data_IF_974342975079
#
_entry.id   IF_974342975079
#
_cell.length_a   1.000
_cell.length_b   1.000
_cell.length_c   1.000
_cell.angle_alpha   90.00
_cell.angle_beta   90.00
_cell.angle_gamma   90.00
#
_symmetry.space_group_name_H-M   'P 1'
#
loop_
_entity.id
_entity.type
_entity.pdbx_description
1 polymer ?
#
# COMPACT_ATOMS: atom_id res chain seq x y z
N UNK A 1 -2.94 -29.57 11.27
CA UNK A 1 -3.06 -28.63 12.23
C UNK A 1 -2.17 -28.10 13.44
N UNK A 2 -2.02 -29.36 13.93
CA UNK A 2 -0.92 -29.44 15.20
C UNK A 2 0.38 -29.16 14.76
N UNK A 3 0.78 -29.78 13.57
CA UNK A 3 2.07 -29.62 12.77
C UNK A 3 2.48 -28.31 11.83
N UNK A 4 1.76 -27.53 12.16
CA UNK A 4 1.90 -26.06 11.50
C UNK A 4 2.21 -25.02 12.74
N UNK A 5 3.56 -24.50 12.00
CA UNK A 5 4.19 -23.43 12.89
C UNK A 5 4.08 -22.04 13.30
N UNK A 6 3.19 -21.61 12.06
CA UNK A 6 2.75 -19.70 11.74
C UNK A 6 1.01 -20.10 12.40
N UNK A 7 0.26 -19.33 12.34
CA UNK A 7 -0.87 -18.68 12.05
C UNK A 7 -1.56 -18.49 10.84
N UNK A 8 -0.53 -17.80 10.29
CA UNK A 8 -0.80 -17.52 8.86
C UNK A 8 -0.90 -19.27 7.72
N UNK A 9 -0.10 -20.22 8.35
CA UNK A 9 -0.11 -21.70 7.22
C UNK A 9 -1.70 -21.69 7.32
N UNK A 10 -2.11 -22.18 9.32
CA UNK A 10 -3.50 -22.61 9.68
C UNK A 10 -4.35 -21.98 8.70
N UNK A 11 -4.55 -20.39 8.55
CA UNK A 11 -5.29 -19.69 8.19
C UNK A 11 -5.57 -20.69 6.92
N UNK A 12 -4.23 -20.01 5.78
CA UNK A 12 -4.63 -20.19 4.61
C UNK A 12 -5.16 -21.81 4.49
N UNK A 13 -4.80 -22.76 4.63
CA UNK A 13 -4.81 -24.08 4.68
C UNK A 13 -6.49 -24.60 5.14
N UNK A 14 -7.21 -23.38 5.68
CA UNK A 14 -8.82 -23.55 6.44
C UNK A 14 -9.51 -22.98 5.58
N UNK A 15 -8.92 -21.78 4.76
CA UNK A 15 -9.72 -21.20 3.63
C UNK A 15 -10.10 -22.09 2.37
N UNK A 16 -8.62 -22.94 2.02
CA UNK A 16 -8.94 -23.84 1.19
C UNK A 16 -10.13 -25.31 1.17
N UNK A 17 -10.41 -25.77 2.30
CA UNK A 17 -11.48 -26.65 2.65
C UNK A 17 -12.57 -25.90 2.72
N UNK A 18 -13.10 -24.41 2.50
CA UNK A 18 -14.49 -23.97 2.94
C UNK A 18 -15.44 -24.40 3.87
N UNK A 19 -14.88 -23.96 4.92
CA UNK A 19 -15.17 -24.38 6.53
C UNK A 19 -16.68 -23.86 6.76
N UNK A 20 -17.10 -24.46 7.23
CA UNK A 20 -18.78 -24.13 7.86
C UNK A 20 -18.81 -23.48 8.91
N UNK A 21 -20.24 -22.43 9.11
CA UNK A 21 -20.01 -21.77 10.53
C UNK A 21 -19.73 -22.38 11.28
N UNK A 22 -19.03 -21.54 12.35
CA UNK A 22 -18.69 -22.98 13.61
C UNK A 22 -17.87 -23.66 13.20
N UNK A 23 -17.30 -23.86 12.13
CA UNK A 23 -16.09 -24.86 12.56
C UNK A 23 -14.99 -24.66 13.88
N UNK A 24 -15.01 -25.87 14.24
CA UNK A 24 -14.42 -25.52 15.37
C UNK A 24 -12.87 -25.36 15.13
N UNK A 25 -12.22 -25.87 14.06
CA UNK A 25 -10.89 -25.47 13.99
C UNK A 25 -10.67 -23.91 13.45
N UNK A 26 -12.22 -23.26 12.67
CA UNK A 26 -11.61 -21.48 12.37
C UNK A 26 -12.20 -20.92 13.68
N UNK A 27 -13.09 -21.38 14.96
CA UNK A 27 -13.00 -20.69 15.92
C UNK A 27 -11.86 -20.86 16.67
N UNK A 28 -11.35 -21.89 16.90
CA UNK A 28 -9.68 -22.11 17.48
C UNK A 28 -8.79 -21.05 16.77
N UNK A 29 -8.71 -20.71 15.13
CA UNK A 29 -7.80 -19.95 14.83
C UNK A 29 -8.50 -18.57 15.19
N UNK A 30 -10.02 -18.16 15.50
CA UNK A 30 -10.40 -16.70 15.95
C UNK A 30 -9.69 -16.70 17.44
N UNK A 31 -10.20 -17.96 18.37
CA UNK A 31 -9.37 -17.35 19.49
C UNK A 31 -7.72 -17.36 19.61
N UNK A 32 -7.07 -17.70 18.93
CA UNK A 32 -5.26 -17.63 18.66
C UNK A 32 -5.05 -16.10 18.43
N UNK A 33 -6.03 -15.54 17.30
CA UNK A 33 -5.77 -14.29 16.43
C UNK A 33 -6.32 -12.92 17.62
N UNK A 34 -6.87 -13.41 18.28
CA UNK A 34 -7.99 -12.57 19.36
C UNK A 34 -6.64 -12.42 20.42
N UNK A 35 -5.94 -13.57 20.64
CA UNK A 35 -5.35 -13.47 22.06
C UNK A 35 -4.01 -13.08 21.39
N UNK A 36 -3.33 -13.26 20.00
CA UNK A 36 -2.22 -12.53 19.89
C UNK A 36 -2.51 -10.20 19.55
N UNK A 37 -3.79 -10.29 19.51
CA UNK A 37 -4.12 -8.52 19.32
C UNK A 37 -4.06 -7.73 20.87
N UNK A 38 -3.98 -8.99 22.14
CA UNK A 38 -4.16 -8.67 23.27
C UNK A 38 -2.73 -9.51 24.33
N UNK A 39 -1.78 -9.56 23.71
CA UNK A 39 -0.49 -10.30 24.09
C UNK A 39 0.42 -8.52 24.02
N UNK A 40 0.49 -8.16 25.27
CA UNK A 40 1.76 -7.01 25.39
C UNK A 40 3.16 -7.29 25.69
N UNK A 41 3.17 -8.68 25.58
CA UNK A 41 5.02 -9.38 25.64
C UNK A 41 5.61 -9.27 24.45
N UNK A 42 6.68 -9.22 24.77
CA UNK A 42 7.66 -9.36 24.17
C UNK A 42 8.21 -10.44 22.97
N UNK A 43 7.91 -11.67 23.63
CA UNK A 43 8.21 -13.00 23.65
C UNK A 43 6.51 -13.73 23.10
N UNK A 44 5.89 -13.04 22.07
CA UNK A 44 4.81 -13.42 21.67
C UNK A 44 4.96 -13.48 19.81
N UNK A 45 6.08 -12.79 19.87
CA UNK A 45 6.65 -12.06 18.48
C UNK A 45 7.09 -13.24 17.61
N UNK A 46 6.82 -14.28 17.18
CA UNK A 46 6.33 -15.30 16.25
C UNK A 46 5.27 -14.46 15.32
N UNK A 47 5.94 -15.07 13.93
CA UNK A 47 5.42 -13.95 13.01
C UNK A 47 4.23 -13.22 12.57
N UNK A 48 3.86 -12.44 12.64
CA UNK A 48 2.48 -12.08 12.68
C UNK A 48 1.44 -12.49 10.93
N UNK A 49 0.03 -12.65 11.78
CA UNK A 49 -0.57 -13.55 10.82
C UNK A 49 -0.40 -12.69 9.57
N UNK A 50 -0.15 -13.21 8.58
CA UNK A 50 -0.38 -13.01 6.96
C UNK A 50 -1.98 -12.09 6.60
N UNK A 51 -2.63 -12.82 7.79
CA UNK A 51 -3.91 -12.66 7.34
C UNK A 51 -4.92 -12.04 8.55
N UNK A 52 -5.82 -10.89 8.57
CA UNK A 52 -5.96 -10.11 9.99
C UNK A 52 -7.41 -10.70 10.72
N UNK A 53 -7.25 -11.20 11.37
CA UNK A 53 -8.41 -11.57 12.66
C UNK A 53 -9.87 -11.11 11.96
N UNK A 54 -9.79 -10.25 11.36
CA UNK A 54 -11.01 -9.24 10.71
C UNK A 54 -11.77 -10.55 9.64
N UNK A 55 -10.53 -11.05 8.78
CA UNK A 55 -10.75 -12.12 7.83
C UNK A 55 -11.49 -13.25 8.06
N UNK A 56 -10.81 -13.69 9.33
CA UNK A 56 -10.83 -14.85 9.85
C UNK A 56 -12.54 -14.83 10.14
N UNK A 57 -12.99 -14.00 10.90
CA UNK A 57 -14.30 -13.59 11.55
C UNK A 57 -15.68 -13.56 10.23
N UNK A 58 -15.07 -12.91 9.27
CA UNK A 58 -15.61 -12.61 7.91
C UNK A 58 -16.13 -14.47 7.76
N UNK A 59 -15.17 -15.18 7.21
CA UNK A 59 -15.06 -16.26 6.95
C UNK A 59 -16.31 -16.90 7.65
N UNK A 60 -15.69 -16.90 9.06
CA UNK A 60 -16.94 -17.54 9.76
C UNK A 60 -18.28 -16.92 10.52
N UNK A 61 -18.65 -16.03 9.07
CA UNK A 61 -19.96 -15.50 9.42
C UNK A 61 -21.20 -15.78 8.27
N UNK A 62 -22.80 -16.07 8.92
CA UNK A 62 -23.34 -16.15 7.81
C UNK A 62 -23.67 -15.32 6.94
N UNK A 63 -23.00 -14.20 6.70
CA UNK A 63 -22.96 -12.90 5.86
C UNK A 63 -22.09 -14.11 4.74
N UNK A 64 -20.87 -14.20 4.74
CA UNK A 64 -20.34 -14.83 3.79
C UNK A 64 -20.72 -16.20 3.34
N UNK A 65 -21.25 -17.15 3.95
CA UNK A 65 -21.75 -18.25 3.96
C UNK A 65 -23.14 -17.55 2.69
N UNK A 66 -23.76 -16.89 3.42
CA UNK A 66 -25.20 -16.25 2.22
C UNK A 66 -24.56 -15.82 1.10
N UNK A 67 -23.03 -14.84 0.97
CA UNK A 67 -22.90 -14.59 -0.27
C UNK A 67 -22.13 -15.42 -1.23
N UNK A 68 -21.69 -16.91 -0.64
CA UNK A 68 -21.52 -17.40 -1.65
C UNK A 68 -22.51 -18.42 -2.25
N UNK A 69 -23.86 -19.05 -1.29
CA UNK A 69 -24.74 -19.54 -1.66
C UNK A 69 -25.16 -18.77 -3.08
N UNK A 70 -25.49 -17.15 -2.83
CA UNK A 70 -26.12 -15.96 -4.08
C UNK A 70 -25.15 -16.13 -5.23
N UNK A 71 -23.78 -16.13 -5.00
CA UNK A 71 -23.06 -16.73 -6.33
C UNK A 71 -23.14 -17.76 -6.60
N UNK A 72 -23.40 -18.98 -5.96
CA UNK A 72 -23.90 -20.37 -6.85
C UNK A 72 -24.98 -20.50 -7.17
N UNK A 73 -25.85 -19.54 -7.23
CA UNK A 73 -27.25 -19.54 -7.42
C UNK A 73 -27.49 -18.09 -7.98
N UNK A 74 -27.74 -17.93 -8.92
CA UNK A 74 -28.10 -15.76 -9.05
C UNK A 74 -29.60 -15.85 -8.75
N UNK A 75 -30.33 -14.91 -8.01
CA UNK A 75 -31.36 -14.55 -8.37
C UNK A 75 -31.13 -13.56 -9.50
N UNK A 76 -32.46 -13.94 -10.19
CA UNK A 76 -32.96 -12.71 -11.43
C UNK A 76 -33.16 -11.51 -10.61
N UNK A 77 -32.88 -10.64 -11.63
CA UNK A 77 -32.77 -8.57 -11.01
C UNK A 77 -34.05 -8.56 -10.68
N UNK A 78 -34.83 -9.19 -11.60
CA UNK A 78 -36.67 -8.93 -11.53
C UNK A 78 -37.12 -8.32 -9.95
N UNK A 79 -36.67 -9.48 -9.54
CA UNK A 79 -37.10 -9.68 -8.12
C UNK A 79 -36.65 -8.65 -6.99
N UNK A 80 -35.62 -8.16 -7.27
CA UNK A 80 -35.17 -6.68 -6.64
C UNK A 80 -35.14 -5.62 -7.40
N UNK A 81 -36.27 -4.57 -7.66
CA UNK A 81 -36.13 -3.72 -8.33
C UNK A 81 -34.65 -2.65 -7.96
N UNK A 82 -34.73 -2.55 -6.66
CA UNK A 82 -33.53 -1.57 -6.00
C UNK A 82 -32.48 -1.96 -6.13
N UNK A 83 -32.22 -2.85 -6.82
CA UNK A 83 -30.52 -3.15 -7.65
C UNK A 83 -30.04 -1.93 -9.04
N UNK A 84 -31.25 -1.48 -9.21
CA UNK A 84 -31.23 -0.42 -10.77
C UNK A 84 -30.43 -1.49 -11.83
N UNK A 85 -30.86 -2.27 -11.53
CA UNK A 85 -29.84 -3.29 -12.59
C UNK A 85 -28.87 -3.91 -12.74
N UNK A 86 -28.03 -3.55 -11.49
CA UNK A 86 -26.77 -4.24 -10.76
C UNK A 86 -26.60 -5.62 -10.64
N UNK A 87 -25.49 -6.04 -11.15
CA UNK A 87 -25.19 -7.58 -11.14
C UNK A 87 -24.72 -8.02 -9.98
N UNK A 88 -25.69 -8.94 -9.04
CA UNK A 88 -25.17 -9.00 -7.78
C UNK A 88 -24.07 -9.65 -7.69
N UNK A 89 -23.71 -10.57 -9.06
CA UNK A 89 -22.65 -11.73 -9.34
C UNK A 89 -21.40 -11.35 -10.26
N UNK A 90 -21.37 -9.82 -10.39
CA UNK A 90 -20.48 -9.12 -10.94
C UNK A 90 -18.94 -8.89 -10.32
N UNK A 91 -18.03 -9.43 -11.12
CA UNK A 91 -16.78 -9.76 -10.78
C UNK A 91 -16.02 -7.94 -10.98
N UNK A 92 -16.82 -7.32 -11.07
CA UNK A 92 -16.47 -5.88 -10.80
C UNK A 92 -17.24 -5.37 -9.60
N UNK A 93 -15.31 -4.40 -8.99
CA UNK A 93 -15.25 -4.44 -7.74
C UNK A 93 -16.40 -3.07 -7.53
N UNK A 94 -16.38 -2.29 -8.61
CA UNK A 94 -16.74 -1.24 -8.28
C UNK A 94 -18.50 -1.44 -7.87
N UNK A 95 -19.22 -2.81 -8.86
CA UNK A 95 -20.25 -2.97 -8.37
C UNK A 95 -20.32 -3.64 -7.02
N UNK A 96 -19.69 -4.68 -6.98
CA UNK A 96 -19.60 -5.03 -5.67
C UNK A 96 -19.48 -4.16 -4.52
N UNK A 97 -18.35 -2.93 -4.48
CA UNK A 97 -18.55 -1.86 -3.50
C UNK A 97 -19.80 -1.02 -3.50
N UNK A 98 -20.61 -0.67 -4.83
CA UNK A 98 -21.84 -0.09 -5.08
C UNK A 98 -23.05 -0.33 -3.98
N UNK A 99 -22.71 -2.26 -4.54
CA UNK A 99 -23.80 -3.16 -3.44
C UNK A 99 -23.84 -2.93 -2.18
N UNK A 100 -22.81 -2.76 -1.41
CA UNK A 100 -22.53 -3.48 -0.22
C UNK A 100 -22.53 -1.79 0.36
N UNK A 101 -22.56 -0.28 -0.39
CA UNK A 101 -22.77 0.77 0.44
C UNK A 101 -23.92 1.52 0.17
N UNK A 102 -24.07 1.83 -1.52
CA UNK A 102 -25.02 2.79 -1.61
C UNK A 102 -26.34 2.12 -1.63
N UNK A 103 -26.49 1.03 -1.89
CA UNK A 103 -27.44 -0.37 -2.05
C UNK A 103 -27.20 -0.81 -0.81
N UNK A 104 -26.92 -0.87 -0.19
CA UNK A 104 -26.85 -2.05 1.12
C UNK A 104 -28.37 -2.08 1.47
N UNK A 105 -29.69 -1.71 1.80
CA UNK A 105 -30.52 -1.92 2.26
C UNK A 105 -31.40 -3.23 1.10
N UNK A 106 -31.41 -2.68 0.00
CA UNK A 106 -31.56 -3.36 -1.18
C UNK A 106 -30.71 -5.24 -0.80
N UNK A 107 -29.55 -5.01 -0.60
CA UNK A 107 -29.01 -5.85 -0.72
C UNK A 107 -29.39 -6.40 0.85
N UNK A 108 -29.65 -6.09 1.95
CA UNK A 108 -30.04 -6.41 2.96
C UNK A 108 -31.28 -7.69 2.67
N UNK A 109 -32.11 -6.85 1.97
CA UNK A 109 -33.23 -7.34 2.32
C UNK A 109 -33.14 -8.79 1.33
N UNK A 110 -32.37 -8.90 0.00
CA UNK A 110 -31.98 -10.07 -0.73
C UNK A 110 -31.46 -10.70 0.17
N UNK A 111 -30.61 -10.14 0.64
CA UNK A 111 -29.75 -11.65 1.93
C UNK A 111 -31.18 -11.95 3.10
N UNK A 112 -31.43 -11.61 3.62
CA UNK A 112 -32.58 -11.70 4.24
C UNK A 112 -33.39 -12.80 3.53
N UNK A 113 -33.72 -12.74 3.12
CA UNK A 113 -35.49 -13.55 1.94
C UNK A 113 -33.95 -14.51 1.74
N UNK A 114 -32.90 -14.42 1.05
CA UNK A 114 -32.52 -15.99 0.64
C UNK A 114 -31.99 -16.64 1.32
N UNK A 115 -31.49 -15.95 2.84
CA UNK A 115 -30.23 -16.62 3.33
C UNK A 115 -30.98 -16.38 5.23
N UNK A 116 -32.00 -16.16 5.49
CA UNK A 116 -32.54 -15.39 6.46
C UNK A 116 -32.06 -14.43 7.38
N UNK A 117 -32.71 -14.24 8.35
CA UNK A 117 -32.12 -12.95 9.24
C UNK A 117 -31.07 -12.97 10.12
N UNK A 118 -30.17 -14.00 10.41
CA UNK A 118 -28.54 -14.31 10.76
C UNK A 118 -27.57 -13.61 9.43
N UNK A 119 -28.13 -13.88 8.80
CA UNK A 119 -27.12 -12.99 7.35
C UNK A 119 -27.06 -11.47 6.85
N UNK A 120 -27.85 -10.65 8.11
CA UNK A 120 -27.48 -9.50 7.77
C UNK A 120 -27.52 -8.96 9.41
N UNK A 121 -27.51 -10.01 10.48
CA UNK A 121 -27.20 -9.20 11.79
C UNK A 121 -26.04 -8.24 12.32
N UNK A 122 -24.82 -8.89 11.35
CA UNK A 122 -23.99 -8.47 11.60
C UNK A 122 -23.40 -7.50 10.07
N UNK A 123 -24.22 -7.22 9.35
CA UNK A 123 -24.28 -6.69 7.37
C UNK A 123 -23.15 -5.87 7.47
N UNK A 124 -23.76 -4.61 8.08
CA UNK A 124 -22.55 -3.55 7.89
C UNK A 124 -20.66 -3.78 7.75
N UNK A 125 -21.12 -4.12 9.09
CA UNK A 125 -19.30 -4.47 9.60
C UNK A 125 -18.90 -5.72 8.69
N UNK A 126 -19.47 -6.44 8.03
CA UNK A 126 -19.24 -7.77 7.12
C UNK A 126 -18.82 -7.07 5.87
N UNK A 127 -19.87 -6.63 5.93
CA UNK A 127 -19.56 -5.38 4.17
C UNK A 127 -18.31 -4.81 4.11
N UNK A 128 -17.93 -4.30 5.17
CA UNK A 128 -17.17 -3.21 5.23
C UNK A 128 -15.26 -3.95 5.35
N UNK A 129 -16.24 -5.57 5.40
CA UNK A 129 -14.44 -6.07 5.71
C UNK A 129 -14.56 -6.31 4.66
N UNK A 130 -15.57 -7.30 3.81
CA UNK A 130 -15.15 -7.66 2.78
C UNK A 130 -15.02 -7.02 1.47
N UNK A 131 -15.24 -5.47 1.84
CA UNK A 131 -14.76 -4.23 0.50
C UNK A 131 -13.21 -3.84 0.54
N UNK A 132 -12.62 -4.49 2.10
CA UNK A 132 -11.84 -3.78 2.39
C UNK A 132 -10.71 -5.27 1.68
N UNK A 133 -11.45 -6.55 1.49
CA UNK A 133 -10.12 -8.08 1.27
C UNK A 133 -10.46 -7.58 -0.63
N UNK A 134 -11.29 -7.22 -1.03
CA UNK A 134 -11.62 -7.45 -2.30
C UNK A 134 -10.87 -6.18 -3.22
N UNK A 135 -11.11 -4.86 -2.67
CA UNK A 135 -10.16 -3.93 -3.05
C UNK A 135 -8.70 -4.25 -2.87
N UNK A 136 -8.08 -5.35 -2.18
CA UNK A 136 -6.77 -5.14 -1.69
C UNK A 136 -6.36 -6.83 -3.21
N UNK A 137 -7.56 -7.20 -3.24
CA UNK A 137 -7.06 -8.50 -4.49
C UNK A 137 -6.81 -8.22 -5.96
N UNK A 138 -7.84 -7.27 -6.19
CA UNK A 138 -7.85 -7.08 -8.01
C UNK A 138 -6.76 -5.48 -7.87
N UNK A 139 -5.75 -5.24 -7.38
CA UNK A 139 -4.66 -4.15 -7.44
C UNK A 139 -5.50 -2.92 -7.66
N UNK A 140 -6.92 -2.81 -7.04
CA UNK A 140 -7.11 -1.24 -6.91
C UNK A 140 -7.33 -0.92 -5.63
N UNK A 141 -6.65 0.25 -5.34
CA UNK A 141 -6.27 0.54 -3.74
C UNK A 141 -7.20 0.73 -3.24
N UNK A 142 -7.22 -0.04 -1.95
CA UNK A 142 -8.23 -0.25 -0.83
C UNK A 142 -8.84 1.74 -0.50
N UNK A 143 -10.08 1.75 -0.47
CA UNK A 143 -10.03 3.13 0.38
C UNK A 143 -10.51 3.03 1.89
N UNK A 144 -8.77 2.22 2.15
CA UNK A 144 -7.98 2.15 3.47
C UNK A 144 -6.76 1.62 3.15
N UNK A 145 -6.19 2.45 2.38
CA UNK A 145 -4.53 2.40 1.79
C UNK A 145 -3.76 2.13 2.87
N UNK A 146 -3.39 0.64 2.84
CA UNK A 146 -2.08 0.40 3.02
C UNK A 146 -0.99 0.64 2.13
N UNK A 147 -0.42 1.85 2.46
CA UNK A 147 1.26 2.26 2.30
C UNK A 147 1.45 1.20 1.44
N UNK A 148 2.03 1.74 0.03
CA UNK A 148 3.30 1.70 -0.21
C UNK A 148 4.87 1.87 0.57
N UNK A 149 4.63 1.61 1.36
CA UNK A 149 5.53 2.13 2.47
C UNK A 149 6.36 0.80 3.31
N UNK A 150 6.11 -0.30 2.34
CA UNK A 150 6.85 -1.71 2.90
C UNK A 150 8.70 -1.53 2.44
N UNK A 151 8.88 -0.59 2.16
CA UNK A 151 10.05 0.14 1.88
C UNK A 151 10.75 0.55 3.04
N UNK A 152 9.89 1.42 3.89
CA UNK A 152 9.79 2.83 5.12
C UNK A 152 9.54 2.08 6.65
N UNK A 153 8.56 0.66 6.54
CA UNK A 153 8.49 0.67 7.71
C UNK A 153 9.22 -0.64 7.96
N UNK A 154 10.84 -0.74 8.28
CA UNK A 154 10.93 -1.71 9.60
C UNK A 154 11.19 -1.31 10.40
N UNK A 155 9.89 -1.73 11.41
CA UNK A 155 9.92 -2.01 12.97
C UNK A 155 10.72 -0.37 14.01
N UNK A 156 9.23 0.61 14.00
CA UNK A 156 9.52 0.79 15.44
C UNK A 156 8.13 0.79 15.91
N UNK A 157 7.44 -0.22 16.26
CA UNK A 157 6.49 -0.40 16.94
C UNK A 157 6.99 0.15 18.57
N UNK A 158 6.78 1.90 18.57
CA UNK A 158 6.35 2.56 19.60
C UNK A 158 5.07 2.31 20.53
N UNK A 159 5.11 2.13 21.30
CA UNK A 159 3.96 0.75 21.87
C UNK A 159 2.80 1.71 21.62
N UNK A 160 1.89 1.00 21.34
CA UNK A 160 0.07 1.36 20.75
C UNK A 160 -0.40 1.91 22.27
N UNK A 161 0.13 3.13 22.90
CA UNK A 161 -0.90 2.94 23.98
C UNK A 161 -2.33 3.50 23.76
N UNK A 162 -3.19 2.62 23.52
CA UNK A 162 -4.63 2.77 23.97
C UNK A 162 -4.70 4.10 24.73
N UNK A 163 -4.87 5.37 23.63
CA UNK A 163 -4.88 6.36 23.99
C UNK A 163 -6.37 7.20 23.27
N UNK A 164 -7.38 6.74 24.33
CA UNK A 164 -8.79 7.97 23.75
C UNK A 164 -8.18 9.33 24.28
N UNK A 165 -7.41 9.59 24.08
CA UNK A 165 -7.04 11.38 23.98
C UNK A 165 -6.58 11.76 22.83
N UNK A 166 -7.69 12.23 22.09
CA UNK A 166 -7.52 13.61 21.35
C UNK A 166 -6.49 13.07 19.85
N UNK A 167 -5.58 12.06 19.70
CA UNK A 167 -5.00 11.99 18.43
C UNK A 167 -5.74 11.57 17.44
N UNK A 168 -6.07 13.06 16.49
CA UNK A 168 -6.87 13.03 15.11
C UNK A 168 -5.75 13.00 13.92
N UNK A 169 -4.62 12.08 13.63
CA UNK A 169 -3.61 11.78 12.86
C UNK A 169 -4.03 11.09 12.48
N UNK A 170 -5.18 9.79 12.28
CA UNK A 170 -5.71 8.43 11.54
C UNK A 170 -6.61 9.04 10.72
N UNK A 171 -7.67 10.42 11.33
CA UNK A 171 -8.82 10.90 10.51
C UNK A 171 -8.31 12.08 9.74
N UNK A 172 -6.54 12.60 10.02
CA UNK A 172 -6.32 13.48 9.24
C UNK A 172 -5.41 12.34 7.95
N UNK A 173 -4.98 11.05 7.92
CA UNK A 173 -4.73 10.69 6.69
C UNK A 173 -5.75 10.32 5.65
N UNK A 174 -7.10 9.33 6.40
CA UNK A 174 -8.14 9.48 5.75
C UNK A 174 -8.99 10.79 5.28
N UNK A 175 -8.76 11.42 6.03
CA UNK A 175 -9.28 13.24 4.98
C UNK A 175 -8.10 13.86 3.87
N UNK A 176 -6.74 13.69 4.45
CA UNK A 176 -5.51 14.27 3.02
C UNK A 176 -6.01 13.60 1.58
N UNK A 177 -6.38 12.30 1.80
CA UNK A 177 -6.10 11.77 0.52
C UNK A 177 -7.41 11.98 -0.51
N UNK A 178 -8.35 11.92 0.09
CA UNK A 178 -9.65 12.33 -0.76
C UNK A 178 -9.90 13.53 -1.07
N UNK A 179 -8.92 14.24 -0.30
CA UNK A 179 -9.21 15.53 -0.50
C UNK A 179 -7.76 16.19 -1.52
N UNK A 180 -6.56 15.67 -1.98
CA UNK A 180 -5.46 15.62 -2.80
C UNK A 180 -6.33 14.86 -4.27
N UNK A 181 -7.24 13.96 -4.11
CA UNK A 181 -7.60 13.26 -5.31
C UNK A 181 -8.59 13.77 -5.69
N UNK A 182 -9.22 15.05 -4.83
CA UNK A 182 -10.53 15.60 -5.66
C UNK A 182 -11.94 15.40 -5.74
N UNK A 183 -11.59 14.14 -4.82
CA UNK A 183 -13.25 13.45 -4.78
C UNK A 183 -14.27 14.17 -4.18
N UNK A 184 -14.24 14.87 -3.50
CA UNK A 184 -15.52 15.55 -2.70
C UNK A 184 -15.19 16.97 -3.59
N UNK A 185 -16.52 17.62 -4.39
CA UNK A 185 -16.42 18.71 -5.15
C UNK A 185 -16.34 19.71 -4.21
N UNK A 186 -16.28 19.99 -2.82
CA UNK A 186 -15.73 21.31 -2.13
C UNK A 186 -14.20 21.27 -2.23
N UNK A 187 -13.82 20.22 -2.12
CA UNK A 187 -11.98 20.48 -2.15
C UNK A 187 -11.44 21.45 -3.13
N UNK A 188 -12.30 21.60 -4.50
CA UNK A 188 -12.00 22.39 -5.55
C UNK A 188 -11.65 23.93 -5.12
N UNK A 189 -12.27 24.52 -4.13
CA UNK A 189 -12.22 25.42 -3.29
C UNK A 189 -11.17 25.93 -2.66
N UNK A 190 -10.41 24.99 -2.02
CA UNK A 190 -9.50 25.15 -1.06
C UNK A 190 -8.36 24.17 -1.01
N UNK A 191 -7.14 24.49 -1.07
CA UNK A 191 -6.03 23.86 -1.14
C UNK A 191 -4.75 23.91 0.67
N UNK A 192 -5.54 22.61 0.68
CA UNK A 192 -5.16 22.25 2.03
C UNK A 192 -4.01 21.60 2.40
N UNK A 193 -3.35 21.94 1.27
CA UNK A 193 -1.20 21.39 1.47
C UNK A 193 -0.54 22.58 1.60
N UNK A 194 -0.74 23.79 1.24
CA UNK A 194 0.25 24.85 0.83
C UNK A 194 0.44 25.17 2.65
N UNK A 195 1.88 25.17 2.76
CA UNK A 195 2.32 25.49 4.00
C UNK A 195 1.77 26.73 4.64
N UNK A 196 1.95 27.91 3.98
CA UNK A 196 1.96 29.12 4.64
C UNK A 196 0.87 29.70 4.61
N UNK A 197 -0.14 29.25 4.27
CA UNK A 197 -1.52 29.62 4.54
C UNK A 197 -2.98 28.68 5.35
N UNK A 198 -2.01 27.90 6.09
CA UNK A 198 -3.02 26.73 6.95
C UNK A 198 -3.87 27.13 8.13
N UNK A 199 -3.79 28.63 8.65
CA UNK A 199 -5.13 28.94 9.17
C UNK A 199 -6.18 29.68 8.17
N UNK A 200 -6.10 30.62 7.45
CA UNK A 200 -7.04 30.53 6.37
C UNK A 200 -7.90 29.93 5.66
N UNK A 201 -7.18 29.00 5.33
CA UNK A 201 -7.66 27.66 4.34
C UNK A 201 -9.00 26.77 5.10
N UNK A 202 -7.81 26.65 6.32
CA UNK A 202 -8.66 25.37 7.31
C UNK A 202 -10.07 26.44 8.03
N UNK A 203 -9.94 27.53 8.25
CA UNK A 203 -11.08 28.07 8.69
C UNK A 203 -12.02 27.95 7.83
N UNK A 204 -11.97 28.68 6.64
CA UNK A 204 -12.68 28.79 5.65
C UNK A 204 -13.05 27.49 4.77
N UNK A 205 -12.72 26.64 4.83
CA UNK A 205 -12.37 25.19 4.16
C UNK A 205 -13.42 23.95 5.45
N UNK A 206 -13.53 24.95 6.71
CA UNK A 206 -14.03 23.78 7.79
C UNK A 206 -15.11 23.01 7.66
N UNK A 207 -16.41 23.56 6.74
CA UNK A 207 -17.29 22.66 6.10
C UNK A 207 -17.02 21.71 5.25
N UNK A 208 -16.15 21.81 4.32
CA UNK A 208 -15.47 21.03 3.57
C UNK A 208 -14.63 19.99 4.58
N UNK A 209 -14.28 19.96 5.34
CA UNK A 209 -13.04 19.51 6.28
C UNK A 209 -14.05 18.47 7.18
N UNK A 210 -15.08 19.17 7.70
CA UNK A 210 -15.89 18.05 8.41
C UNK A 210 -16.69 17.51 7.71
N UNK A 211 -17.14 17.70 6.74
CA UNK A 211 -18.21 17.03 6.03
C UNK A 211 -16.90 15.15 5.60
N UNK A 212 -15.95 15.58 4.85
CA UNK A 212 -14.88 14.44 4.35
C UNK A 212 -14.54 13.48 6.01
N UNK A 213 -14.33 14.33 6.48
CA UNK A 213 -14.24 13.78 7.80
C UNK A 213 -15.47 12.97 8.73
N UNK A 214 -16.72 13.58 8.10
CA UNK A 214 -17.83 12.88 8.94
C UNK A 214 -17.91 11.41 7.91
N UNK A 215 -17.56 11.70 6.54
CA UNK A 215 -17.73 10.66 6.01
C UNK A 215 -16.41 9.18 5.63
N UNK A 216 -15.27 9.68 5.77
CA UNK A 216 -14.42 9.29 5.90
C UNK A 216 -13.55 8.34 7.23
N UNK A 217 -13.55 9.38 8.50
CA UNK A 217 -13.04 9.06 9.54
C UNK A 217 -13.73 8.02 10.38
N UNK A 218 -13.22 7.70 11.85
CA UNK A 218 -14.01 6.92 12.28
C UNK A 218 -14.97 7.90 12.85
N UNK A 219 -16.27 7.30 13.66
CA UNK A 219 -17.59 8.37 14.46
C UNK A 219 -16.99 9.36 15.77
N UNK A 220 -16.00 8.80 16.43
CA UNK A 220 -14.84 9.38 17.69
C UNK A 220 -14.44 10.04 17.05
N UNK A 221 -13.44 10.04 16.17
CA UNK A 221 -12.31 10.65 15.58
C UNK A 221 -13.00 11.93 14.59
N UNK A 222 -14.17 11.98 14.15
CA UNK A 222 -15.51 12.78 13.80
C UNK A 222 -15.63 13.93 14.73
N UNK A 223 -16.22 13.27 15.61
CA UNK A 223 -16.93 13.81 17.09
C UNK A 223 -16.10 14.78 17.76
N UNK A 224 -15.12 14.65 17.91
CA UNK A 224 -13.53 14.83 18.76
C UNK A 224 -13.33 16.28 17.68
N UNK A 225 -13.02 16.46 16.57
CA UNK A 225 -12.62 17.04 15.11
C UNK A 225 -13.88 17.90 15.15
N UNK A 226 -15.39 17.90 15.48
CA UNK A 226 -16.47 18.53 15.05
C UNK A 226 -16.26 19.60 15.98
N UNK A 227 -16.13 18.92 17.36
CA UNK A 227 -16.46 19.49 18.85
C UNK A 227 -15.05 20.84 19.07
N UNK A 228 -14.00 20.22 18.46
CA UNK A 228 -12.76 20.58 19.24
C UNK A 228 -12.25 21.03 17.81
N UNK A 229 -12.94 21.57 16.97
CA UNK A 229 -11.94 22.00 15.89
C UNK A 229 -11.12 23.22 16.20
N UNK A 230 -11.19 24.09 16.76
CA UNK A 230 -10.44 25.08 16.92
C UNK A 230 -9.48 25.28 17.65
N UNK A 231 -9.39 24.21 18.72
CA UNK A 231 -8.47 23.53 19.33
C UNK A 231 -7.35 22.91 18.12
N UNK A 232 -7.83 22.11 17.47
CA UNK A 232 -7.45 20.87 16.17
C UNK A 232 -6.50 21.95 14.99
N UNK A 233 -7.08 23.49 14.97
CA UNK A 233 -6.65 24.30 13.78
C UNK A 233 -5.49 24.58 15.08
N UNK A 234 -5.76 25.55 16.21
CA UNK A 234 -4.49 26.08 16.83
C UNK A 234 -3.36 24.78 17.04
N UNK A 235 -3.59 23.76 16.88
CA UNK A 235 -2.70 22.95 16.49
C UNK A 235 -1.75 23.09 15.46
N UNK A 236 -2.53 22.86 14.43
CA UNK A 236 -1.74 22.89 13.16
C UNK A 236 -0.61 24.25 12.80
N UNK A 237 -1.46 25.53 13.20
CA UNK A 237 -1.26 26.73 13.06
C UNK A 237 -0.10 27.38 14.05
N UNK A 238 0.10 27.32 15.45
CA UNK A 238 0.44 27.54 16.07
C UNK A 238 2.04 26.88 16.64
N UNK A 239 2.77 27.33 15.52
CA UNK A 239 4.46 26.67 15.71
C UNK A 239 4.36 26.58 17.20
N UNK A 240 5.15 25.73 17.74
CA UNK A 240 5.50 25.34 19.16
C UNK A 240 7.17 26.22 19.32
N UNK A 241 7.24 26.91 20.44
CA UNK A 241 8.27 27.60 20.69
C UNK A 241 10.14 26.88 20.45
N UNK A 242 9.61 25.52 20.61
CA UNK A 242 11.43 24.65 20.51
C UNK A 242 10.82 23.60 19.73
N UNK A 243 11.95 23.95 18.31
CA UNK A 243 11.91 23.47 17.09
C UNK A 243 12.22 21.97 18.03
N UNK A 244 12.89 21.47 19.01
CA UNK A 244 13.70 20.25 19.51
C UNK A 244 12.89 18.99 19.42
N UNK A 245 11.38 20.09 19.54
CA UNK A 245 10.43 18.76 19.96
C UNK A 245 9.39 18.31 19.01
N UNK A 246 10.31 17.83 18.11
CA UNK A 246 9.33 17.45 16.57
C UNK A 246 8.38 16.24 16.69
N UNK A 247 8.01 15.61 18.06
CA UNK A 247 7.54 14.84 18.58
C UNK A 247 5.58 15.55 18.55
N UNK A 248 6.44 17.24 18.40
CA UNK A 248 4.51 17.31 19.00
C UNK A 248 3.79 17.53 17.72
N UNK A 249 2.82 17.32 18.38
CA UNK A 249 1.26 17.50 17.41
C UNK A 249 1.46 18.41 16.23
N UNK A 250 1.84 19.07 16.69
CA UNK A 250 1.60 20.66 15.12
C UNK A 250 2.92 20.00 14.12
N UNK A 251 4.16 19.72 13.98
CA UNK A 251 4.76 18.69 13.66
C UNK A 251 4.23 17.54 12.70
N UNK A 252 3.58 16.44 13.80
CA UNK A 252 2.89 15.01 13.22
C UNK A 252 1.98 15.66 12.15
N UNK A 253 0.61 16.43 12.36
CA UNK A 253 0.34 16.86 11.80
C UNK A 253 0.42 17.38 10.75
N UNK A 254 1.14 18.35 10.58
CA UNK A 254 1.55 19.01 9.14
C UNK A 254 2.38 18.02 8.53
N UNK A 255 3.08 17.53 8.98
CA UNK A 255 4.00 16.11 7.74
C UNK A 255 2.81 15.25 7.20
N UNK A 256 1.40 14.56 7.75
CA UNK A 256 0.45 14.07 7.16
C UNK A 256 -0.04 14.80 6.13
N UNK A 257 0.10 15.76 5.79
CA UNK A 257 -0.39 16.74 4.27
C UNK A 257 1.07 16.09 3.59
N UNK A 258 1.43 15.75 4.02
CA UNK A 258 2.68 15.10 2.76
C UNK A 258 2.60 14.08 2.32
N UNK A 259 1.78 13.06 3.35
CA UNK A 259 0.94 11.27 2.58
C UNK A 259 0.91 11.19 1.32
N UNK A 260 -0.05 12.35 1.15
CA UNK A 260 -1.00 12.14 -0.38
C UNK A 260 0.49 12.32 -1.87
N UNK A 261 1.15 12.95 -1.44
CA UNK A 261 2.30 13.26 -2.17
C UNK A 261 3.25 11.81 -2.49
N UNK A 262 3.57 11.14 -1.62
CA UNK A 262 4.53 10.12 -1.31
C UNK A 262 3.72 8.92 -1.80
N UNK A 263 2.45 8.71 -1.61
CA UNK A 263 1.02 7.68 -1.90
C UNK A 263 0.83 7.45 -3.01
N UNK A 264 0.83 8.70 -4.34
CA UNK A 264 1.28 9.18 -5.43
C UNK A 264 2.15 9.13 -6.23
N UNK A 265 3.35 8.90 -5.42
CA UNK A 265 4.78 8.82 -5.84
C UNK A 265 5.14 7.38 -6.28
N UNK A 266 4.64 6.73 -5.18
CA UNK A 266 4.80 4.80 -5.39
C UNK A 266 3.97 4.68 -6.39
N UNK A 267 2.50 4.82 -6.39
CA UNK A 267 2.05 4.19 -7.39
C UNK A 267 2.51 4.40 -8.68
N UNK A 268 2.32 5.66 -8.99
CA UNK A 268 3.02 6.03 -10.42
C UNK A 268 4.43 5.70 -10.84
N UNK A 269 5.29 5.24 -10.00
CA UNK A 269 6.42 4.41 -9.83
C UNK A 269 6.11 3.11 -10.71
N UNK A 270 5.00 2.34 -9.32
CA UNK A 270 4.63 1.07 -10.05
C UNK A 270 4.18 0.45 -11.60
N UNK A 271 3.54 1.60 -11.55
CA UNK A 271 2.79 1.41 -13.20
C UNK A 271 4.46 1.82 -14.32
N UNK A 272 5.20 2.72 -13.84
CA UNK A 272 6.01 2.97 -14.74
C UNK A 272 7.15 1.46 -14.70
N UNK A 273 7.44 1.36 -13.69
CA UNK A 273 8.42 0.17 -13.69
C UNK A 273 8.04 -0.89 -14.54
N UNK A 274 6.85 -1.49 -14.88
CA UNK A 274 6.00 -2.23 -15.73
C UNK A 274 6.70 -1.64 -17.15
N UNK A 275 6.88 -1.13 -17.59
CA UNK A 275 7.13 0.07 -18.79
C UNK A 275 8.35 0.59 -19.08
N UNK A 276 8.91 0.09 -20.86
CA UNK A 276 10.08 1.06 -20.99
C UNK A 276 9.61 2.13 -21.13
N UNK A 277 10.41 3.08 -20.65
CA UNK A 277 10.61 4.53 -20.90
C UNK A 277 11.63 5.41 -21.62
N UNK A 278 10.95 6.12 -22.35
CA UNK A 278 12.14 7.04 -23.36
C UNK A 278 12.84 8.27 -22.58
N UNK A 279 13.18 9.10 -23.26
CA UNK A 279 13.68 10.03 -22.84
C UNK A 279 12.93 10.95 -22.75
N UNK A 280 12.13 12.06 -22.04
CA UNK A 280 11.07 12.87 -22.50
C UNK A 280 9.60 12.20 -22.18
N UNK A 281 9.71 11.40 -21.70
CA UNK A 281 8.56 10.41 -21.43
C UNK A 281 7.77 11.45 -20.21
N UNK A 282 6.38 11.75 -20.83
CA UNK A 282 5.98 12.81 -20.04
C UNK A 282 5.34 12.55 -18.46
N UNK A 283 5.40 11.04 -18.61
CA UNK A 283 4.77 10.49 -17.09
C UNK A 283 6.03 10.38 -16.45
N UNK A 284 7.22 10.19 -16.82
CA UNK A 284 8.81 10.48 -16.27
C UNK A 284 8.80 11.79 -15.45
N UNK A 285 8.27 13.09 -16.72
CA UNK A 285 8.79 14.09 -16.07
C UNK A 285 7.62 14.55 -15.00
N UNK A 286 6.05 13.95 -15.25
CA UNK A 286 5.70 14.50 -13.90
C UNK A 286 5.61 13.74 -12.67
N UNK A 287 6.43 12.43 -13.11
CA UNK A 287 7.14 11.79 -11.25
C UNK A 287 8.22 13.12 -10.93
N UNK A 288 8.89 13.51 -11.80
CA UNK A 288 10.09 13.98 -11.76
C UNK A 288 10.02 15.66 -9.97
N UNK A 289 8.54 15.78 -10.95
CA UNK A 289 8.10 17.16 -10.36
C UNK A 289 7.48 16.76 -9.50
N UNK A 290 6.81 15.69 -8.87
CA UNK A 290 6.17 14.68 -7.74
C UNK A 290 6.86 14.64 -6.67
N UNK A 291 7.96 14.25 -7.57
CA UNK A 291 9.58 14.03 -6.50
C UNK A 291 10.13 15.60 -5.70
N UNK A 292 9.82 16.26 -6.55
CA UNK A 292 10.71 17.42 -6.05
C UNK A 292 9.40 18.18 -5.07
N UNK A 293 8.38 17.97 -5.09
CA UNK A 293 6.84 18.49 -4.45
C UNK A 293 7.19 17.50 -3.14
N UNK A 294 7.05 16.10 -3.33
CA UNK A 294 7.23 15.11 -1.91
C UNK A 294 8.20 15.70 -0.95
N UNK A 295 9.49 16.12 -1.45
CA UNK A 295 10.65 16.17 -1.05
C UNK A 295 10.64 17.28 -0.53
N UNK A 296 10.02 18.31 -1.13
CA UNK A 296 10.22 19.94 -0.35
C UNK A 296 9.11 19.63 0.68
N UNK A 297 8.18 19.13 0.28
CA UNK A 297 7.20 19.01 2.18
C UNK A 297 7.42 18.30 3.05
N UNK A 298 8.48 16.69 2.85
CA UNK A 298 9.03 16.46 3.56
C UNK A 298 10.11 17.15 4.09
N UNK A 299 10.46 17.66 4.19
CA UNK A 299 12.02 18.88 4.32
C UNK A 299 12.01 20.02 5.15
N UNK A 300 10.28 20.65 4.92
CA UNK A 300 9.87 21.74 5.55
C UNK A 300 9.45 21.58 6.59
N UNK A 301 9.63 19.90 7.25
CA UNK A 301 9.06 19.61 8.83
C UNK A 301 10.22 18.94 9.30
N UNK A 302 10.51 18.97 10.40
CA UNK A 302 11.32 18.20 11.12
C UNK A 302 10.58 17.28 11.37
N UNK A 303 9.63 16.63 11.30
CA UNK A 303 8.85 15.38 11.78
C UNK A 303 9.94 13.78 11.16
N UNK A 304 9.59 14.07 9.73
CA UNK A 304 10.53 13.28 9.24
C UNK A 304 11.99 12.94 9.58
N UNK A 305 12.41 12.12 9.88
CA UNK A 305 14.02 11.62 9.85
C UNK A 305 14.88 12.20 8.75
N UNK A 306 15.91 12.05 9.15
CA UNK A 306 16.57 12.57 8.10
C UNK A 306 17.11 10.94 7.02
N UNK A 307 16.72 9.93 7.70
CA UNK A 307 16.91 8.88 6.97
C UNK A 307 15.51 8.55 6.19
N UNK A 308 14.17 9.31 6.34
CA UNK A 308 13.37 8.86 6.00
C UNK A 308 13.39 9.62 4.37
N UNK A 309 13.57 10.95 4.41
CA UNK A 309 14.05 11.72 3.80
C UNK A 309 14.63 11.92 2.73
N UNK A 310 16.01 10.74 2.80
CA UNK A 310 17.37 10.34 1.91
C UNK A 310 16.81 9.17 1.39
N UNK A 311 15.67 8.22 1.68
CA UNK A 311 14.81 7.40 1.37
C UNK A 311 14.30 7.82 0.16
N UNK A 312 13.43 8.70 0.24
CA UNK A 312 12.95 9.08 -1.08
C UNK A 312 13.98 10.43 -1.81
N UNK A 313 14.63 10.59 -1.41
CA UNK A 313 15.94 11.39 -2.09
C UNK A 313 16.55 10.23 -2.89
N UNK A 314 16.65 9.05 -2.41
CA UNK A 314 17.56 8.06 -3.24
C UNK A 314 16.82 7.88 -4.45
N UNK A 315 15.18 7.73 -3.96
CA UNK A 315 14.17 6.62 -5.02
C UNK A 315 13.73 8.19 -6.14
N UNK A 316 13.86 9.45 -5.52
CA UNK A 316 13.71 10.62 -6.89
C UNK A 316 15.60 10.13 -7.65
N UNK A 317 16.17 10.36 -7.41
CA UNK A 317 17.11 9.92 -7.95
C UNK A 317 17.18 8.83 -9.10
N UNK A 318 16.74 7.80 -8.77
CA UNK A 318 16.28 6.66 -9.85
C UNK A 318 15.39 7.24 -10.99
N UNK A 319 14.11 7.81 -10.49
CA UNK A 319 13.29 8.37 -11.22
C UNK A 319 13.71 9.32 -12.30
N UNK A 320 14.51 10.15 -11.45
CA UNK A 320 15.32 11.39 -12.84
C UNK A 320 16.35 10.57 -13.66
N UNK A 321 17.26 9.06 -13.45
CA UNK A 321 17.69 8.60 -14.12
C UNK A 321 17.19 7.67 -14.83
N UNK A 322 15.92 7.70 -15.04
CA UNK A 322 15.08 7.33 -16.02
C UNK A 322 14.83 7.94 -16.92
N UNK A 323 14.68 9.31 -16.70
CA UNK A 323 14.66 10.12 -18.03
C UNK A 323 16.48 10.53 -18.50
N UNK A 324 17.03 9.45 -18.18
CA UNK A 324 18.99 9.66 -19.03
C UNK A 324 18.87 8.63 -20.26
N UNK A 325 19.95 9.66 -20.92
CA UNK A 325 20.71 8.53 -22.03
C UNK A 325 21.18 6.83 -21.53
N UNK A 326 21.33 7.43 -19.95
CA UNK A 326 21.94 5.48 -19.60
C UNK A 326 20.54 4.33 -19.84
N UNK A 327 19.55 5.40 -19.13
CA UNK A 327 18.43 4.31 -18.40
C UNK A 327 18.19 4.09 -20.30
N UNK A 328 17.95 4.81 -21.18
CA UNK A 328 17.63 4.64 -22.35
C UNK A 328 18.61 3.47 -23.19
N UNK A 329 19.80 3.72 -23.01
CA UNK A 329 20.61 2.67 -23.52
C UNK A 329 20.09 1.22 -22.95
N UNK A 330 20.20 0.96 -21.76
CA UNK A 330 19.82 0.03 -21.23
C UNK A 330 18.66 -0.91 -21.82
N UNK A 331 17.29 -0.26 -21.69
CA UNK A 331 16.08 -0.46 -22.58
C UNK A 331 16.64 -0.73 -23.67
N UNK A 332 17.68 -0.01 -24.50
CA UNK A 332 17.83 -0.92 -26.11
C UNK A 332 18.50 -1.94 -25.96
N UNK A 333 20.03 -1.60 -25.28
CA UNK A 333 20.38 -3.34 -25.22
C UNK A 333 19.70 -4.60 -24.86
N UNK A 334 19.07 -4.42 -23.69
CA UNK A 334 17.31 -5.53 -23.65
C UNK A 334 16.70 -5.59 -24.73
N UNK A 335 15.85 -4.63 -25.05
CA UNK A 335 15.64 -5.19 -26.20
C UNK A 335 16.08 -5.41 -27.59
N UNK A 336 17.09 -5.21 -28.22
CA UNK A 336 17.67 -5.21 -29.32
C UNK A 336 18.82 -6.73 -28.99
N UNK A 337 19.17 -7.05 -27.61
CA UNK A 337 19.88 -8.19 -27.49
C UNK A 337 21.04 -8.32 -28.44
N UNK A 338 21.84 -7.18 -28.57
CA UNK A 338 23.34 -7.19 -29.42
C UNK A 338 24.25 -8.10 -29.08
N UNK A 339 24.73 -8.89 -29.99
CA UNK A 339 25.88 -9.94 -29.98
C UNK A 339 27.03 -9.34 -29.17
N UNK A 340 27.31 -9.69 -28.00
CA UNK A 340 27.75 -9.03 -27.01
C UNK A 340 29.61 -10.35 -27.02
N UNK A 341 29.40 -11.18 -27.87
CA UNK A 341 30.77 -12.22 -27.76
C UNK A 341 31.88 -11.62 -28.25
N UNK A 342 32.18 -10.00 -28.52
CA UNK A 342 33.52 -9.64 -28.88
C UNK A 342 34.00 -8.96 -27.85
N UNK A 343 33.12 -8.55 -26.48
CA UNK A 343 33.67 -8.17 -25.56
C UNK A 343 34.42 -8.98 -24.70
N UNK A 344 35.65 -8.54 -24.81
CA UNK A 344 36.39 -10.17 -24.24
C UNK A 344 36.63 -9.56 -22.22
N UNK A 345 35.82 -8.44 -21.97
CA UNK A 345 36.35 -7.66 -20.63
C UNK A 345 34.07 -8.75 -19.99
N UNK A 346 34.03 -9.08 -20.84
CA UNK A 346 32.66 -10.25 -20.18
C UNK A 346 33.35 -11.50 -19.40
N UNK A 347 34.72 -11.97 -19.54
CA UNK A 347 34.99 -12.93 -18.90
C UNK A 347 33.88 -14.50 -19.14
N UNK A 348 33.17 -14.41 -20.14
CA UNK A 348 32.68 -15.42 -20.08
C UNK A 348 30.49 -15.28 -19.46
N UNK A 349 30.49 -14.18 -18.62
CA UNK A 349 29.68 -13.76 -18.01
C UNK A 349 28.07 -13.17 -19.12
N UNK A 350 27.07 -14.17 -18.95
CA UNK A 350 26.10 -13.56 -19.44
C UNK A 350 25.82 -12.33 -19.32
N UNK A 351 25.64 -11.06 -20.35
CA UNK A 351 24.57 -9.83 -19.59
C UNK A 351 23.57 -9.90 -19.82
N UNK A 352 22.65 -11.01 -20.11
CA UNK A 352 21.07 -10.63 -20.53
C UNK A 352 20.83 -11.80 -19.23
N UNK A 353 21.66 -11.76 -17.94
CA UNK A 353 20.99 -13.06 -16.86
C UNK A 353 20.13 -12.31 -16.54
N UNK A 354 18.85 -12.72 -16.53
CA UNK A 354 17.48 -11.84 -15.56
C UNK A 354 18.23 -11.88 -13.73
N UNK A 355 19.13 -12.68 -13.40
CA UNK A 355 19.25 -12.69 -11.86
C UNK A 355 19.76 -11.58 -11.22
N UNK A 356 19.49 -11.29 -10.46
CA UNK A 356 19.40 -9.70 -9.70
C UNK A 356 21.68 -9.29 -9.49
N UNK A 357 21.32 -10.78 -8.47
CA UNK A 357 22.87 -10.63 -8.19
C UNK A 357 23.68 -10.59 -9.80
N UNK A 358 23.85 -11.16 -10.67
CA UNK A 358 24.07 -10.89 -11.94
C UNK A 358 24.06 -9.45 -12.54
N UNK A 359 22.87 -8.91 -12.83
CA UNK A 359 23.17 -7.47 -13.16
C UNK A 359 23.60 -6.21 -11.82
N UNK A 360 23.38 -6.86 -10.46
CA UNK A 360 24.47 -6.12 -9.44
C UNK A 360 25.88 -6.27 -9.78
N UNK A 361 26.89 -7.49 -10.32
CA UNK A 361 27.75 -7.42 -10.66
C UNK A 361 28.18 -6.38 -11.91
N UNK A 362 27.59 -6.27 -12.94
CA UNK A 362 27.32 -5.13 -14.01
C UNK A 362 27.57 -4.21 -14.06
N UNK A 363 27.61 -3.51 -12.72
CA UNK A 363 27.21 -1.95 -11.64
C UNK A 363 28.34 -1.57 -10.82
N UNK A 364 28.95 -3.22 -10.14
CA UNK A 364 30.40 -2.80 -9.60
C UNK A 364 31.64 -3.06 -10.23
N UNK A 365 31.45 -4.82 -10.08
CA UNK A 365 32.69 -5.22 -10.51
C UNK A 365 33.12 -5.30 -12.02
N UNK A 366 32.30 -5.48 -13.27
CA UNK A 366 32.06 -5.59 -14.44
C UNK A 366 32.25 -3.72 -14.87
N UNK A 367 32.07 -2.68 -14.28
CA UNK A 367 31.45 -1.23 -14.22
C UNK A 367 31.99 -0.99 -15.67
N UNK A 368 33.58 -0.74 -15.87
CA UNK A 368 34.27 -0.48 -16.97
C UNK A 368 33.31 -1.25 -18.27
N UNK A 369 33.39 -3.04 -18.22
CA UNK A 369 32.97 -3.13 -19.46
C UNK A 369 31.01 -3.00 -19.89
N UNK A 370 30.75 -2.84 -19.09
CA UNK A 370 29.49 -2.47 -19.06
C UNK A 370 29.13 -0.94 -19.57
N UNK A 371 30.26 -0.28 -19.42
CA UNK A 371 30.48 1.48 -19.95
C UNK A 371 30.94 1.04 -21.32
N UNK A 372 32.07 0.32 -21.31
CA UNK A 372 32.46 0.19 -22.73
C UNK A 372 31.26 -0.62 -23.64
N UNK A 373 30.63 -1.39 -23.75
CA UNK A 373 29.44 -2.18 -24.60
C UNK A 373 28.46 -0.69 -24.33
N UNK A 374 27.67 0.31 -23.13
CA UNK A 374 27.28 0.88 -23.20
C UNK A 374 27.36 2.43 -24.39
N UNK A 375 28.52 2.69 -24.17
CA UNK A 375 29.29 3.39 -25.04
C UNK A 375 29.50 3.16 -26.78
N UNK A 376 29.62 2.12 -27.15
CA UNK A 376 30.00 1.17 -28.36
C UNK A 376 28.47 1.08 -29.12
N UNK A 377 27.58 0.65 -28.37
CA UNK A 377 25.98 0.40 -28.82
C UNK A 377 25.23 1.38 -28.78
N UNK A 378 25.19 3.06 -27.99
CA UNK A 378 24.46 4.17 -27.51
C UNK A 378 24.84 5.31 -28.06
N UNK A 379 26.73 5.17 -27.96
CA UNK A 379 27.16 6.54 -28.33
C UNK A 379 27.65 7.02 -26.76
N UNK A 380 28.84 7.81 -26.70
CA UNK A 380 29.14 8.33 -25.51
C UNK A 380 28.26 9.21 -24.66
N UNK A 381 27.34 9.58 -24.99
CA UNK A 381 26.08 10.28 -24.37
C UNK A 381 25.31 9.20 -23.34
N UNK A 382 25.46 8.38 -23.91
CA UNK A 382 24.91 6.80 -22.41
C UNK A 382 25.79 6.68 -21.60
N UNK A 383 27.17 7.04 -21.53
CA UNK A 383 28.20 7.13 -20.22
C UNK A 383 28.10 8.05 -19.67
N UNK A 384 27.81 9.73 -20.04
CA UNK A 384 27.83 10.63 -19.22
C UNK A 384 27.05 10.85 -17.99
N UNK A 385 27.92 10.41 -16.58
CA UNK A 385 27.42 10.27 -15.38
C UNK A 385 27.18 9.26 -14.97
N UNK A 386 28.12 8.00 -15.51
CA UNK A 386 28.03 6.63 -15.80
C UNK A 386 28.37 5.95 -14.29
N UNK A 387 29.02 6.51 -13.60
CA UNK A 387 29.27 6.11 -12.44
C UNK A 387 28.75 6.11 -11.33
N UNK A 388 27.85 7.57 -11.03
CA UNK A 388 25.98 7.40 -10.71
C UNK A 388 25.24 6.76 -10.95
N UNK A 389 24.65 6.88 -11.56
CA UNK A 389 24.20 5.87 -12.61
C UNK A 389 24.23 4.67 -12.04
N UNK A 390 25.48 3.72 -12.47
CA UNK A 390 26.15 2.46 -11.71
C UNK A 390 25.83 2.27 -10.19
N UNK A 391 26.19 3.31 -9.47
CA UNK A 391 25.69 2.88 -8.16
C UNK A 391 24.23 2.94 -7.67
N UNK A 392 23.73 3.79 -8.07
CA UNK A 392 21.68 3.89 -7.85
C UNK A 392 21.71 2.40 -8.31
N UNK A 393 21.85 1.93 -9.52
CA UNK A 393 21.57 0.78 -9.92
C UNK A 393 22.15 -0.30 -9.25
N UNK A 394 23.16 -0.32 -8.82
CA UNK A 394 23.84 -1.46 -8.04
C UNK A 394 22.78 -1.20 -6.62
N UNK A 395 22.80 0.27 -5.97
CA UNK A 395 22.15 0.26 -4.78
C UNK A 395 20.74 -0.38 -4.34
N UNK A 396 19.68 -0.11 -6.34
CA UNK A 396 18.63 -0.17 -6.15
C UNK A 396 18.51 -2.07 -6.44
N UNK A 397 19.23 -2.70 -7.04
CA UNK A 397 19.09 -3.96 -6.52
C UNK A 397 19.72 -4.47 -6.02
N UNK A 398 20.46 -4.52 -4.80
CA UNK A 398 20.77 -5.11 -3.64
C UNK A 398 19.53 -4.83 -2.60
N UNK A 399 18.89 -3.72 -2.98
CA UNK A 399 17.81 -3.59 -1.85
C UNK A 399 16.53 -4.53 -2.32
N UNK A 400 16.42 -4.82 -3.75
CA UNK A 400 15.60 -5.43 -4.59
C UNK A 400 15.70 -7.21 -4.17
N UNK A 401 17.06 -7.48 -4.09
CA UNK A 401 17.87 -9.23 -3.60
C UNK A 401 16.92 -8.93 -2.32
N UNK A 402 17.44 -8.09 -1.22
CA UNK A 402 17.11 -8.72 0.21
C UNK A 402 15.42 -8.34 0.52
N UNK A 403 14.69 -8.04 -0.44
CA UNK A 403 13.37 -8.50 -0.25
C UNK A 403 12.75 -9.50 -0.65
N UNK A 404 12.99 -9.93 -1.99
CA UNK A 404 13.42 -11.36 -2.62
C UNK A 404 13.86 -11.99 -1.27
N UNK A 405 14.35 -12.02 -0.74
CA UNK A 405 15.32 -12.96 -0.25
C UNK A 405 14.40 -13.27 1.24
N UNK A 406 13.76 -11.51 1.86
CA UNK A 406 12.70 -11.84 2.79
C UNK A 406 11.59 -12.59 2.39
N UNK A 407 11.08 -12.55 1.19
CA UNK A 407 9.74 -13.02 0.49
C UNK A 407 9.88 -14.25 0.29
N UNK A 408 11.30 -14.64 0.06
CA UNK A 408 11.61 -16.11 0.03
C UNK A 408 11.79 -17.35 1.29
N UNK A 409 12.30 -16.19 1.93
CA UNK A 409 12.67 -17.40 3.50
C UNK A 409 10.88 -17.42 4.11
N UNK A 410 10.33 -16.19 3.89
CA UNK A 410 8.23 -16.87 4.26
C UNK A 410 8.00 -17.63 3.34
N UNK A 411 8.36 -17.69 2.29
CA UNK A 411 7.73 -19.14 1.41
C UNK A 411 8.18 -20.40 1.24
N UNK A 412 9.83 -20.65 2.04
CA UNK A 412 10.71 -21.98 2.22
C UNK A 412 10.01 -22.41 3.27
N UNK A 413 9.80 -21.93 4.31
CA UNK A 413 8.90 -22.77 5.84
C UNK A 413 7.94 -23.92 5.12
N UNK A 414 7.11 -23.44 3.99
CA UNK A 414 5.91 -24.40 3.73
C UNK A 414 6.60 -25.71 2.63
N UNK A 415 7.68 -26.73 2.59
CA UNK A 415 7.90 -26.74 1.70
C UNK A 415 8.95 -28.37 2.49
N UNK A 416 9.51 -29.18 3.58
CA UNK A 416 9.89 -30.23 4.12
C UNK A 416 8.97 -30.53 5.18
N UNK A 417 8.11 -31.98 4.66
CA UNK A 417 7.87 -33.15 5.06
C UNK A 417 7.52 -34.16 4.12
N UNK A 418 8.01 -35.24 4.34
CA UNK A 418 7.97 -36.69 3.24
C UNK A 418 8.35 -36.53 2.15
N UNK A 419 9.38 -37.20 1.99
CA UNK A 419 9.84 -38.31 0.84
C UNK A 419 10.98 -39.48 1.81
N UNK A 420 10.52 -40.13 2.74
CA UNK A 420 11.04 -41.56 3.30
C UNK A 420 9.59 -42.90 3.28
N UNK A 421 9.15 -42.95 2.42
CA UNK A 421 8.55 -43.87 2.15
C UNK A 421 9.75 -44.92 1.66
N UNK A 422 9.91 -46.25 2.68
CA UNK A 422 9.99 -47.70 2.40
C UNK A 422 11.06 -48.54 1.71
N UNK A 423 12.07 -48.69 2.27
CA UNK A 423 12.05 -50.84 2.33
C UNK A 423 12.41 -51.61 3.36
#
# INVERSE_FOLDING_TARGET
MESLNSLGEKSKLILQMQPKINDSRVLKLIDQCEGFKTCVSPTCFQEPPTMTCGTLHLVNSEFMVCITKLQSNPLTNDKFPCLEGMDFNSKDVVTQVKLHTTHKECTKEMMKESCGDGAIVDFDERAEEMIKIRRSATGQPPVSRRSATALLNQCNCAPANTSTNGDVAPCLKEFYQPAYDGIYNCTKEFDFFVENSTSEIFKSGKSCFLQIAEEECSVSQYNLLSTRYQDFLDVITKKPKNESDCENFHFKYNAIKCQPLMDDLGLKDAVLQKRHTKINDSRVLELIDLCDNALTCMSSNCYYFKTEVSIVSAFCETVKMSNSEFKACEWKIERESPDLSEYECLEGDDFYDPAILNKYRFYTKMKDCTKEIMMDICGEKAVVGFEKYAELSADFLIKAAKMQRAMSEVMDEDGSENDEEDD
#
